data_IF_949832818244
#
_entry.id   IF_949832818244
#
_cell.length_a   1.000
_cell.length_b   1.000
_cell.length_c   1.000
_cell.angle_alpha   90.00
_cell.angle_beta   90.00
_cell.angle_gamma   90.00
#
_symmetry.space_group_name_H-M   'P 1'
#
loop_
_entity.id
_entity.type
_entity.pdbx_description
1 polymer ?
#
# COMPACT_ATOMS: atom_id res chain seq x y z
N UNK A 1 7.40 3.56 2.81
CA UNK A 1 7.41 2.05 2.77
C UNK A 1 6.10 1.28 3.05
N UNK A 2 5.97 0.26 1.74
CA UNK A 2 4.78 -1.03 1.77
C UNK A 2 4.81 -1.79 3.18
N UNK A 3 4.51 -2.55 3.55
CA UNK A 3 4.45 -3.95 4.35
C UNK A 3 3.37 -4.36 4.06
N UNK A 4 3.64 -5.97 3.69
CA UNK A 4 2.92 -7.18 2.70
C UNK A 4 3.07 -8.39 3.91
N UNK A 5 1.90 -8.60 4.58
CA UNK A 5 2.66 -9.79 5.18
C UNK A 5 1.83 -11.05 4.52
N UNK A 6 1.21 -11.07 2.92
CA UNK A 6 0.95 -11.77 2.19
C UNK A 6 1.94 -12.10 1.71
N UNK A 7 3.56 -11.56 1.71
CA UNK A 7 4.82 -12.19 1.28
C UNK A 7 4.66 -12.46 -0.33
N UNK A 8 4.12 -11.48 -0.91
CA UNK A 8 4.04 -11.26 -2.44
C UNK A 8 3.42 -12.28 -2.94
N UNK A 9 2.07 -12.94 -1.96
CA UNK A 9 1.18 -13.89 -2.70
C UNK A 9 0.16 -13.21 -3.68
N UNK A 10 -0.12 -12.10 -3.26
CA UNK A 10 -1.52 -11.05 -3.99
C UNK A 10 -2.46 -12.05 -4.46
N UNK A 11 -3.13 -12.32 -3.25
CA UNK A 11 -4.25 -13.12 -3.60
C UNK A 11 -5.42 -12.62 -3.91
N UNK A 12 -5.86 -12.47 -4.87
CA UNK A 12 -7.40 -11.65 -5.27
C UNK A 12 -8.67 -12.00 -4.65
N UNK A 13 -9.40 -12.82 -3.98
CA UNK A 13 -10.16 -13.72 -3.34
C UNK A 13 -10.75 -12.69 -2.65
N UNK A 14 -12.30 -12.57 -3.06
CA UNK A 14 -13.03 -11.79 -2.52
C UNK A 14 -12.82 -9.94 -2.34
N UNK A 15 -11.39 -9.79 -3.29
CA UNK A 15 -11.52 -8.07 -3.18
C UNK A 15 -12.48 -7.49 -4.17
N UNK A 16 -12.16 -6.29 -3.55
CA UNK A 16 -13.50 -4.89 -3.92
C UNK A 16 -13.20 -4.81 -5.63
N UNK A 17 -11.84 -5.47 -6.39
CA UNK A 17 -12.20 -5.69 -7.49
C UNK A 17 -12.73 -6.69 -8.08
N UNK A 18 -12.23 -7.97 -7.62
CA UNK A 18 -12.90 -8.94 -7.80
C UNK A 18 -14.51 -8.85 -8.15
N UNK A 19 -15.22 -7.98 -6.60
CA UNK A 19 -17.07 -8.04 -6.87
C UNK A 19 -17.23 -7.01 -7.87
N UNK A 20 -16.72 -5.84 -8.26
CA UNK A 20 -16.65 -4.83 -9.38
C UNK A 20 -17.03 -5.96 -10.55
N UNK A 21 -16.10 -6.72 -10.80
CA UNK A 21 -16.38 -7.55 -11.95
C UNK A 21 -17.34 -8.69 -11.87
N UNK A 22 -18.39 -8.93 -11.08
CA UNK A 22 -18.39 -9.77 -10.40
C UNK A 22 -18.41 -11.18 -10.36
N UNK A 23 -16.82 -11.48 -9.64
CA UNK A 23 -15.84 -12.72 -9.59
C UNK A 23 -15.86 -12.37 -8.23
N UNK A 24 -15.43 -14.19 -7.63
CA UNK A 24 -15.33 -13.87 -5.89
C UNK A 24 -13.68 -14.63 -6.25
N UNK A 25 -12.90 -14.91 -6.93
CA UNK A 25 -11.50 -15.42 -7.26
C UNK A 25 -11.60 -16.77 -6.51
N UNK A 26 -10.24 -17.57 -6.33
CA UNK A 26 -9.78 -18.87 -6.16
C UNK A 26 -9.29 -18.34 -4.37
N UNK A 27 -8.72 -17.64 -4.06
CA UNK A 27 -7.73 -17.66 -3.08
C UNK A 27 -7.92 -16.03 -2.35
N UNK A 28 -8.65 -15.79 -1.21
CA UNK A 28 -8.85 -14.59 -0.24
C UNK A 28 -7.49 -14.95 0.28
N UNK A 29 -6.79 -13.32 0.76
CA UNK A 29 -6.11 -13.31 1.99
C UNK A 29 -6.97 -13.96 3.16
N UNK A 30 -5.37 -14.05 4.03
CA UNK A 30 -5.36 -14.76 5.41
C UNK A 30 -3.92 -14.65 5.74
N UNK A 31 -4.71 -14.68 7.15
CA UNK A 31 -3.30 -14.51 8.04
C UNK A 31 -2.02 -15.75 7.99
N UNK A 32 -1.67 -16.42 7.02
CA UNK A 32 -0.58 -17.32 7.22
C UNK A 32 0.18 -17.59 8.44
N UNK A 33 0.75 -16.77 9.02
CA UNK A 33 1.77 -16.49 10.14
C UNK A 33 0.85 -15.23 11.59
N UNK A 34 0.45 -15.78 12.20
CA UNK A 34 0.15 -14.84 13.53
C UNK A 34 1.33 -14.12 14.11
N UNK A 35 2.41 -14.91 13.95
CA UNK A 35 3.10 -14.43 14.42
C UNK A 35 3.85 -12.99 13.69
N UNK A 36 3.77 -13.17 12.45
CA UNK A 36 4.38 -11.96 11.73
C UNK A 36 3.59 -10.97 11.64
N UNK A 37 1.61 -11.22 12.45
CA UNK A 37 0.58 -9.94 12.47
C UNK A 37 1.40 -9.74 13.91
N UNK A 38 1.63 -10.02 14.59
CA UNK A 38 2.09 -9.78 15.66
C UNK A 38 2.85 -8.73 15.92
N UNK A 39 4.46 -9.88 15.18
CA UNK A 39 5.67 -8.96 15.20
C UNK A 39 5.56 -6.96 14.28
N UNK A 40 4.53 -6.93 13.00
CA UNK A 40 4.30 -5.96 12.69
C UNK A 40 3.70 -5.30 13.67
N UNK A 41 2.48 -5.62 14.47
CA UNK A 41 1.90 -4.56 15.26
C UNK A 41 2.74 -4.42 16.31
N UNK A 42 3.57 -4.82 17.15
CA UNK A 42 4.64 -4.19 17.91
C UNK A 42 5.62 -3.35 17.30
N UNK A 43 5.95 -3.63 16.09
CA UNK A 43 7.04 -2.59 15.45
C UNK A 43 6.20 -1.54 14.57
N UNK A 44 5.09 -1.55 14.70
CA UNK A 44 4.02 -0.07 14.35
C UNK A 44 3.66 0.80 15.54
N UNK A 45 3.81 -0.23 16.20
CA UNK A 45 3.62 0.53 17.77
C UNK A 45 4.80 1.36 18.38
N UNK A 46 5.70 0.20 17.99
CA UNK A 46 7.28 1.51 18.63
C UNK A 46 7.65 2.21 18.06
N UNK A 47 7.45 2.61 16.30
CA UNK A 47 7.52 3.28 15.63
C UNK A 47 6.58 4.64 15.96
N UNK A 48 5.35 4.49 16.69
CA UNK A 48 4.32 5.78 16.56
C UNK A 48 4.72 6.23 17.80
N UNK A 49 4.93 5.40 18.64
CA UNK A 49 5.24 5.92 20.30
C UNK A 49 6.41 6.65 19.95
N UNK A 50 7.57 6.59 19.40
CA UNK A 50 8.93 7.06 19.02
C UNK A 50 8.98 8.13 18.00
N UNK A 51 7.72 8.67 17.19
CA UNK A 51 7.40 9.61 16.58
C UNK A 51 7.92 9.31 15.13
N UNK A 52 8.07 8.17 14.81
CA UNK A 52 8.98 7.71 13.40
C UNK A 52 7.75 8.19 12.42
N UNK A 53 6.49 7.48 12.68
CA UNK A 53 5.43 8.00 11.81
C UNK A 53 4.64 8.65 11.54
N UNK A 54 5.18 9.61 10.02
CA UNK A 54 4.45 10.50 9.50
C UNK A 54 2.81 10.28 9.24
N UNK A 55 2.48 9.67 8.60
CA UNK A 55 1.46 8.58 8.03
C UNK A 55 1.29 7.09 8.51
N UNK A 56 -0.13 6.48 8.50
CA UNK A 56 -0.34 5.03 8.51
C UNK A 56 -1.32 5.13 7.90
N UNK A 57 -1.88 4.14 7.04
CA UNK A 57 -2.64 3.47 6.74
C UNK A 57 -3.18 2.22 6.12
N UNK A 58 -4.02 1.50 6.94
CA UNK A 58 -4.03 0.09 6.58
C UNK A 58 -4.43 -0.51 5.16
N UNK A 59 -3.63 -1.42 4.53
CA UNK A 59 -3.71 -2.03 3.29
C UNK A 59 -5.34 -2.83 3.22
N UNK A 60 -6.30 -2.14 3.15
CA UNK A 60 -7.79 -2.57 3.01
C UNK A 60 -8.57 -2.92 1.80
N UNK A 61 -9.71 -2.59 1.58
CA UNK A 61 -10.61 -2.63 0.15
C UNK A 61 -10.19 -2.02 -0.57
N UNK A 62 -9.75 -2.46 -2.02
CA UNK A 62 -9.20 -1.07 -3.09
C UNK A 62 -7.58 -1.71 -3.04
N UNK A 63 -6.93 -2.20 -2.25
CA UNK A 63 -5.60 -2.59 -1.70
C UNK A 63 -4.90 -1.52 -1.81
N UNK A 64 -3.57 -1.55 -2.69
CA UNK A 64 -2.72 -0.75 -2.67
C UNK A 64 -3.05 0.43 -3.38
N UNK A 65 -3.56 0.35 -3.94
CA UNK A 65 -4.20 1.79 -5.43
C UNK A 65 -5.00 2.44 -4.07
N UNK A 66 -5.83 2.21 -3.58
CA UNK A 66 -7.07 2.89 -2.44
C UNK A 66 -6.03 3.62 -1.67
N UNK A 67 -5.17 2.60 -1.18
CA UNK A 67 -4.33 3.00 0.23
C UNK A 67 -3.76 4.00 -0.03
N UNK A 68 -2.90 3.99 -1.15
CA UNK A 68 -2.01 5.10 -1.09
C UNK A 68 -2.49 6.73 -1.48
N UNK A 69 -3.84 6.45 -2.69
CA UNK A 69 -4.29 7.52 -2.71
C UNK A 69 -5.29 8.11 -1.90
N UNK A 70 -5.68 7.31 -0.66
CA UNK A 70 -6.42 8.01 0.40
C UNK A 70 -5.56 8.57 1.21
N UNK A 71 -4.88 7.76 1.43
CA UNK A 71 -3.16 8.94 2.01
C UNK A 71 -2.93 10.21 1.44
N UNK A 72 -2.99 9.79 -0.29
CA UNK A 72 -2.37 11.32 -0.48
C UNK A 72 -3.76 12.55 -0.19
N UNK A 73 -5.49 11.71 -0.35
CA UNK A 73 -6.19 12.43 -0.17
C UNK A 73 -5.99 13.64 1.34
N UNK A 74 -5.68 12.80 2.41
CA UNK A 74 -5.60 13.42 3.75
C UNK A 74 -3.88 14.27 3.77
N UNK A 75 -3.41 13.77 2.91
CA UNK A 75 -1.82 14.89 2.96
C UNK A 75 -1.78 16.11 2.17
N UNK A 76 -3.19 16.10 1.09
CA UNK A 76 -3.00 17.25 0.06
C UNK A 76 -2.22 17.19 -1.19
N UNK A 77 -0.95 15.76 -1.04
CA UNK A 77 -0.63 15.90 -1.84
C UNK A 77 -0.18 15.14 -3.37
N UNK A 78 0.10 15.35 -3.85
CA UNK A 78 0.66 14.02 -4.79
C UNK A 78 1.22 12.92 -5.04
N UNK A 79 1.68 11.52 -5.20
CA UNK A 79 2.25 10.77 -5.17
C UNK A 79 3.29 10.01 -6.14
N UNK A 80 4.34 9.78 -6.41
CA UNK A 80 5.34 8.90 -6.94
C UNK A 80 5.63 7.40 -6.63
N UNK A 81 5.30 6.40 -6.99
CA UNK A 81 5.50 5.52 -7.16
C UNK A 81 5.96 4.30 -7.56
N UNK A 82 6.94 3.15 -7.31
CA UNK A 82 7.51 2.15 -8.39
C UNK A 82 7.51 0.88 -7.75
N UNK A 83 6.84 0.74 -8.56
CA UNK A 83 6.46 -1.47 -8.51
C UNK A 83 7.57 -2.28 -8.93
N UNK A 84 8.74 -1.62 -9.18
CA UNK A 84 9.88 -2.63 -9.65
C UNK A 84 10.33 -3.47 -8.99
N UNK A 85 10.04 -3.21 -7.43
CA UNK A 85 11.12 -4.25 -6.55
C UNK A 85 9.46 -4.96 -6.10
N UNK A 86 8.67 -4.96 -6.45
CA UNK A 86 7.21 -5.94 -6.27
C UNK A 86 6.64 -6.98 -7.57
N UNK A 87 7.14 -6.23 -8.27
CA UNK A 87 6.49 -7.07 -9.97
C UNK A 87 7.37 -7.97 -10.73
N UNK A 88 7.27 -8.86 -11.55
CA UNK A 88 8.15 -9.43 -12.33
C UNK A 88 7.93 -9.49 -13.73
N UNK A 89 6.77 -9.04 -13.87
CA UNK A 89 5.73 -9.04 -15.16
C UNK A 89 5.28 -7.77 -15.03
N UNK A 90 4.52 -7.49 -16.05
CA UNK A 90 3.38 -6.22 -15.88
C UNK A 90 2.01 -6.97 -15.76
N UNK A 91 2.36 -8.42 -16.33
CA UNK A 91 0.75 -9.10 -15.75
C UNK A 91 0.37 -8.95 -14.22
N UNK A 92 1.55 -8.88 -13.21
CA UNK A 92 1.21 -8.65 -11.82
C UNK A 92 0.91 -7.82 -11.07
N UNK A 93 1.32 -6.54 -12.21
CA UNK A 93 0.37 -5.27 -11.53
C UNK A 93 -0.74 -4.82 -11.36
N UNK A 94 -1.59 -5.42 -12.05
CA UNK A 94 -3.06 -5.33 -11.32
C UNK A 94 -3.16 -6.00 -9.93
N UNK A 95 -2.46 -7.14 -9.48
CA UNK A 95 -2.60 -8.52 -8.28
C UNK A 95 -2.04 -7.09 -7.24
N UNK A 96 -0.91 -6.55 -7.49
CA UNK A 96 0.25 -6.05 -6.59
C UNK A 96 -1.07 -4.63 -6.22
N UNK A 97 -1.39 -4.16 -7.14
CA UNK A 97 -2.34 -2.45 -6.97
C UNK A 97 -3.54 -2.67 -6.20
N UNK A 98 -4.51 -4.01 -6.56
CA UNK A 98 -5.88 -4.43 -6.18
C UNK A 98 -5.70 -5.45 -5.20
N UNK A 99 -4.84 -6.59 -4.61
CA UNK A 99 -4.88 -6.94 -3.51
C UNK A 99 -5.20 -6.77 -2.06
N UNK A 100 -5.58 -6.98 -1.33
CA UNK A 100 -6.16 -6.97 0.13
C UNK A 100 -5.74 -7.56 1.01
N UNK A 101 -4.02 -8.46 0.96
CA UNK A 101 -3.10 -8.70 1.72
C UNK A 101 -3.12 -7.93 3.10
N UNK A 102 -3.07 -8.52 4.00
CA UNK A 102 -2.66 -8.11 5.49
C UNK A 102 -1.82 -7.13 5.14
N UNK A 103 -1.20 -5.72 5.86
CA UNK A 103 -0.26 -5.23 6.06
C UNK A 103 -0.88 -3.49 5.82
N UNK A 104 0.08 -2.90 5.66
CA UNK A 104 -0.14 -1.45 5.90
C UNK A 104 0.80 -0.46 4.94
N UNK A 105 0.31 0.68 4.60
CA UNK A 105 1.75 1.38 4.26
C UNK A 105 1.98 3.01 4.79
N UNK A 106 2.85 3.16 5.34
CA UNK A 106 3.77 3.92 6.48
C UNK A 106 4.45 5.03 5.66
N UNK A 107 4.36 6.42 6.08
CA UNK A 107 5.60 7.50 5.50
C UNK A 107 5.89 7.63 6.98
N UNK A 108 7.58 7.72 6.39
CA UNK A 108 8.60 8.24 7.30
C UNK A 108 9.37 9.20 6.63
N UNK A 109 10.06 9.57 7.44
CA UNK A 109 11.58 11.11 7.38
C UNK A 109 12.62 9.71 6.30
N UNK A 110 12.91 10.49 5.23
CA UNK A 110 14.05 9.70 4.49
C UNK A 110 15.33 9.51 4.72
N UNK A 111 15.62 9.95 5.94
CA UNK A 111 16.63 9.83 6.59
C UNK A 111 16.54 8.99 7.44
N UNK A 112 15.07 8.81 8.17
CA UNK A 112 15.33 7.26 8.82
C UNK A 112 14.69 6.23 8.32
N UNK A 113 14.62 6.44 6.71
CA UNK A 113 14.49 5.31 6.24
C UNK A 113 15.05 3.95 6.74
N UNK A 114 16.58 3.58 6.70
CA UNK A 114 17.35 2.41 6.90
C UNK A 114 17.22 1.81 7.99
N UNK A 115 16.88 2.98 9.33
CA UNK A 115 16.70 2.29 10.80
C UNK A 115 15.73 1.59 10.93
N UNK A 116 14.73 2.27 9.91
CA UNK A 116 13.15 1.55 9.96
C UNK A 116 13.01 0.47 8.80
N UNK A 117 13.77 0.23 8.39
CA UNK A 117 13.87 -0.95 7.78
C UNK A 117 14.57 -1.96 8.60
N UNK A 118 16.01 -1.67 9.26
CA UNK A 118 16.07 -2.40 9.80
C UNK A 118 15.66 -3.02 11.22
N UNK A 119 14.58 -2.10 11.75
CA UNK A 119 13.94 -2.59 12.82
C UNK A 119 12.72 -3.85 12.41
N UNK A 120 12.38 -3.65 11.50
CA UNK A 120 11.39 -4.32 9.99
C UNK A 120 12.37 -5.71 10.16
N UNK A 121 13.54 -5.95 9.81
CA UNK A 121 14.38 -6.95 9.55
C UNK A 121 14.38 -7.24 10.92
N UNK A 122 15.27 -7.22 11.52
CA UNK A 122 15.26 -7.51 13.35
C UNK A 122 13.84 -8.31 13.87
N UNK A 123 12.68 -7.75 13.43
CA UNK A 123 11.48 -8.49 13.86
C UNK A 123 11.07 -9.69 13.13
N UNK A 124 11.82 -10.44 11.93
CA UNK A 124 11.82 -11.21 11.14
C UNK A 124 11.07 -10.82 10.11
N UNK A 125 10.57 -9.91 9.53
CA UNK A 125 9.67 -9.05 8.62
C UNK A 125 10.22 -8.12 7.51
N UNK A 126 11.91 -8.75 7.52
CA UNK A 126 12.57 -7.98 6.40
C UNK A 126 12.11 -7.92 4.89
N UNK A 127 11.26 -9.31 5.05
CA UNK A 127 11.12 -9.55 3.15
C UNK A 127 9.58 -9.10 2.99
N UNK A 128 9.04 -8.41 4.13
CA UNK A 128 7.72 -8.12 3.79
C UNK A 128 7.64 -6.29 3.69
N UNK A 129 9.01 -5.75 4.09
CA UNK A 129 8.83 -4.35 3.71
C UNK A 129 9.84 -3.85 2.03
N UNK A 130 9.07 -3.36 1.58
CA UNK A 130 9.40 -2.64 0.50
C UNK A 130 9.51 -0.75 0.78
N UNK A 131 10.21 0.06 0.02
CA UNK A 131 10.40 1.44 -0.31
C UNK A 131 9.68 1.44 -1.71
N UNK A 132 8.12 2.31 -2.11
CA UNK A 132 7.76 1.88 -3.27
C UNK A 132 7.58 3.62 -3.41
N UNK A 133 8.06 4.45 -3.04
CA UNK A 133 7.90 6.10 -3.57
C UNK A 133 7.67 6.95 -2.33
N UNK A 134 7.22 8.28 -2.74
CA UNK A 134 7.28 9.20 -1.69
C UNK A 134 6.46 10.37 -2.28
N UNK A 135 5.65 11.28 -1.64
CA UNK A 135 4.81 12.17 -1.48
C UNK A 135 5.62 13.38 -2.52
N UNK A 136 5.01 13.63 -3.53
CA UNK A 136 5.48 14.71 -3.85
C UNK A 136 4.46 16.17 -4.23
N UNK A 137 4.96 17.09 -4.72
CA UNK A 137 4.19 18.46 -4.43
C UNK A 137 3.41 18.85 -5.48
N UNK A 138 2.55 18.15 -6.35
CA UNK A 138 2.41 18.63 -7.87
C UNK A 138 0.64 18.09 -8.23
N UNK A 139 0.12 17.34 -7.12
CA UNK A 139 -1.44 16.94 -7.06
C UNK A 139 -1.49 15.60 -8.04
N UNK A 140 -0.27 15.47 -8.69
CA UNK A 140 0.00 13.73 -9.37
C UNK A 140 -0.22 12.78 -8.88
N UNK A 141 -0.84 11.89 -9.43
CA UNK A 141 -0.95 10.44 -8.53
C UNK A 141 0.04 9.70 -9.94
N UNK A 142 1.50 9.04 -9.75
CA UNK A 142 1.94 8.70 -10.86
C UNK A 142 2.71 7.31 -10.08
N UNK A 143 2.18 6.22 -11.21
CA UNK A 143 2.85 4.68 -10.47
C UNK A 143 3.89 4.27 -11.31
N UNK A 144 4.89 3.77 -11.40
CA UNK A 144 5.75 3.28 -12.52
C UNK A 144 6.22 1.80 -12.71
N UNK A 145 6.26 1.27 -13.50
CA UNK A 145 7.03 -0.05 -13.72
C UNK A 145 7.94 -0.72 -14.90
N UNK A 146 9.22 -0.69 -14.75
CA UNK A 146 10.12 -0.67 -15.39
C UNK A 146 10.26 0.47 -16.51
N UNK A 147 10.33 1.92 -15.57
CA UNK A 147 10.06 3.24 -15.87
C UNK A 147 9.05 3.65 -17.00
N UNK A 148 8.27 2.68 -17.36
CA UNK A 148 6.65 3.13 -17.84
C UNK A 148 5.73 3.46 -17.32
N UNK A 149 5.01 4.25 -17.28
CA UNK A 149 3.74 4.72 -16.16
C UNK A 149 2.53 3.88 -16.34
N UNK A 150 2.26 3.09 -15.32
CA UNK A 150 0.73 2.27 -15.31
C UNK A 150 -0.35 2.64 -15.12
N UNK A 151 0.22 3.48 -14.23
CA UNK A 151 -1.30 4.62 -13.53
C UNK A 151 -0.98 5.74 -13.60
N UNK A 152 -1.92 6.98 -14.13
CA UNK A 152 -2.15 8.10 -13.50
C UNK A 152 -3.00 9.56 -13.71
N UNK A 153 -2.94 9.55 -12.72
CA UNK A 153 -4.24 10.50 -12.25
C UNK A 153 -4.12 11.57 -11.37
N UNK A 154 -5.34 12.47 -11.69
CA UNK A 154 -5.26 13.81 -10.69
C UNK A 154 -5.94 13.61 -9.03
N UNK A 155 -5.18 13.32 -8.62
CA UNK A 155 -5.42 13.60 -6.68
C UNK A 155 -7.06 14.16 -6.48
N UNK A 156 -7.02 15.47 -7.19
CA UNK A 156 -8.74 16.13 -6.96
C UNK A 156 -9.54 15.40 -8.05
N UNK A 157 -9.71 14.74 -8.97
CA UNK A 157 -10.10 13.85 -9.32
C UNK A 157 -10.70 13.01 -8.95
N UNK A 158 -9.53 11.85 -8.11
CA UNK A 158 -9.72 10.93 -7.89
C UNK A 158 -10.51 11.17 -6.45
N UNK A 159 -10.30 11.82 -5.60
CA UNK A 159 -10.77 12.82 -4.89
C UNK A 159 -12.55 12.63 -4.81
N UNK A 160 -12.45 13.03 -6.43
CA UNK A 160 -13.99 13.58 -6.22
C UNK A 160 -14.66 11.95 -6.18
N UNK A 161 -14.41 11.02 -7.04
CA UNK A 161 -14.78 9.84 -7.42
C UNK A 161 -15.01 9.60 -6.28
N UNK A 162 -14.30 9.02 -5.45
CA UNK A 162 -13.63 8.46 -3.92
C UNK A 162 -15.33 9.00 -2.96
N UNK A 163 -15.27 10.52 -2.74
CA UNK A 163 -16.16 10.83 -2.21
C UNK A 163 -17.73 11.32 -2.60
N UNK A 164 -18.10 10.80 -3.86
CA UNK A 164 -19.31 10.97 -4.73
C UNK A 164 -20.67 10.44 -3.75
N UNK A 165 -20.01 9.06 -3.60
CA UNK A 165 -21.09 8.22 -3.22
C UNK A 165 -21.31 8.56 -1.90
N UNK A 166 -20.66 9.45 -0.82
CA UNK A 166 -20.87 9.53 0.09
C UNK A 166 -21.45 10.95 0.17
N UNK A 167 -21.47 11.75 -0.79
CA UNK A 167 -21.80 12.92 -0.92
C UNK A 167 -23.45 12.75 -1.27
N UNK A 168 -23.70 11.88 -2.01
CA UNK A 168 -24.76 11.18 -2.57
C UNK A 168 -25.92 10.94 -1.60
N UNK A 169 -25.69 10.45 -0.44
CA UNK A 169 -26.41 9.92 0.67
C UNK A 169 -26.97 10.69 1.70
#
# INVERSE_FOLDING_TARGET
ILIDLGRGQNRMGASILAQVHGKLGSQAPDVDDAEDLKAFFAVIQGLNADGHLLAYHDRSDGGLLTTTVEMAFAGHCGLSLNLDGLAETSADIAAILFNEELGAVIQVRQDATPDILAQFSAAGLGECVSVIGQPINNGQINITFNGETVFEGQRRLLQRQWAETSYQI
#
